data_IF_006579923590
#
_entry.id   IF_006579923590
#
_cell.length_a   1.000
_cell.length_b   1.000
_cell.length_c   1.000
_cell.angle_alpha   90.00
_cell.angle_beta   90.00
_cell.angle_gamma   90.00
#
_symmetry.space_group_name_H-M   'P 1'
#
loop_
_entity.id
_entity.type
_entity.pdbx_description
1 polymer ?
#
# COMPACT_ATOMS: atom_id res chain seq x y z
N UNK A 1 -3.02 0.11 4.86
CA UNK A 1 -1.65 0.50 3.86
C UNK A 1 -0.79 1.32 4.10
N UNK A 2 -1.26 3.17 3.94
CA UNK A 2 -0.33 4.57 4.20
C UNK A 2 0.29 3.99 5.34
N UNK A 3 -0.08 3.45 6.46
CA UNK A 3 0.62 3.46 7.59
C UNK A 3 2.34 2.77 7.51
N UNK A 4 2.04 1.38 6.66
CA UNK A 4 3.52 1.00 5.90
C UNK A 4 3.91 1.31 5.01
N UNK A 5 4.12 2.47 4.51
CA UNK A 5 4.74 3.21 3.51
C UNK A 5 5.22 4.52 4.15
N UNK A 6 4.38 4.73 5.10
CA UNK A 6 5.05 5.97 6.44
C UNK A 6 6.42 5.49 7.09
N UNK A 7 6.26 4.03 7.28
CA UNK A 7 7.00 3.27 8.30
C UNK A 7 8.40 3.17 7.54
N UNK A 8 8.07 2.82 6.17
CA UNK A 8 9.51 2.21 5.19
C UNK A 8 9.82 3.57 5.49
N UNK A 9 9.31 4.62 4.50
CA UNK A 9 9.91 6.03 4.41
C UNK A 9 10.55 6.67 5.56
N UNK A 10 10.00 6.27 6.43
CA UNK A 10 10.85 6.86 7.97
C UNK A 10 12.25 6.25 7.76
N UNK A 11 12.12 4.59 7.91
CA UNK A 11 13.22 3.84 7.95
C UNK A 11 14.36 4.34 6.68
N UNK A 12 14.07 4.59 5.37
CA UNK A 12 14.64 4.77 4.41
C UNK A 12 15.21 6.48 4.76
N UNK A 13 14.48 7.28 5.12
CA UNK A 13 14.88 8.29 5.70
C UNK A 13 16.27 8.53 7.03
N UNK A 14 15.96 7.74 7.60
CA UNK A 14 17.01 7.16 8.83
C UNK A 14 18.27 7.26 8.50
N UNK A 15 18.10 5.98 7.41
CA UNK A 15 19.27 5.59 6.51
C UNK A 15 20.19 6.62 5.75
N UNK A 16 19.43 7.13 5.24
CA UNK A 16 20.03 7.98 4.22
C UNK A 16 20.59 9.32 5.35
N UNK A 17 19.71 9.82 6.12
CA UNK A 17 20.30 11.16 7.21
C UNK A 17 21.73 10.58 7.78
N UNK A 18 21.90 8.77 8.31
CA UNK A 18 22.77 8.80 8.62
C UNK A 18 24.12 8.16 7.62
N UNK A 19 23.85 7.84 6.47
CA UNK A 19 24.55 7.73 5.44
C UNK A 19 25.10 9.60 4.78
N UNK A 20 24.38 10.25 4.86
CA UNK A 20 25.09 11.50 4.39
C UNK A 20 25.51 12.27 5.56
N UNK A 21 25.12 11.79 6.77
CA UNK A 21 26.13 12.29 7.89
C UNK A 21 27.64 11.60 7.63
N UNK A 22 27.41 10.41 7.59
CA UNK A 22 29.24 10.01 8.03
C UNK A 22 29.82 9.98 6.74
N UNK A 23 29.41 10.06 5.60
CA UNK A 23 30.02 10.67 4.38
C UNK A 23 30.15 12.17 4.55
N UNK A 24 30.01 12.92 4.98
CA UNK A 24 30.44 14.36 4.91
C UNK A 24 31.76 14.27 6.11
N UNK A 25 31.21 13.84 7.43
CA UNK A 25 32.46 13.70 8.58
C UNK A 25 33.52 13.07 8.26
N UNK A 26 33.29 12.11 7.34
CA UNK A 26 34.65 10.69 6.26
C UNK A 26 35.49 11.49 5.53
N UNK A 27 34.60 12.37 4.80
CA UNK A 27 35.23 13.59 3.78
C UNK A 27 35.93 14.59 4.24
N UNK A 28 35.61 15.05 5.34
CA UNK A 28 36.16 16.04 6.66
C UNK A 28 37.64 15.71 6.81
N UNK A 29 38.38 17.01 7.02
CA UNK A 29 39.89 17.29 7.02
C UNK A 29 39.97 17.09 8.62
N UNK A 30 39.11 18.03 9.43
CA UNK A 30 39.05 17.31 10.79
C UNK A 30 37.27 17.19 11.21
N UNK A 31 37.63 15.80 11.68
CA UNK A 31 35.62 15.35 11.68
C UNK A 31 35.09 15.65 13.00
N UNK A 32 35.72 16.51 13.85
CA UNK A 32 35.99 16.52 15.16
C UNK A 32 35.13 18.07 15.26
N UNK A 33 35.78 19.36 14.23
CA UNK A 33 35.41 20.21 13.86
C UNK A 33 34.13 20.64 14.45
N UNK A 34 33.59 21.36 15.37
CA UNK A 34 32.27 21.64 15.34
C UNK A 34 31.70 22.24 14.39
N UNK A 35 32.15 23.28 13.61
CA UNK A 35 31.87 23.84 12.45
C UNK A 35 31.29 22.59 11.29
N UNK A 36 32.22 22.21 11.29
CA UNK A 36 32.34 20.91 10.44
C UNK A 36 30.89 19.61 10.61
N UNK A 37 30.86 19.71 12.16
CA UNK A 37 29.77 18.77 12.43
C UNK A 37 28.32 19.29 12.60
N UNK A 38 28.18 20.50 12.64
CA UNK A 38 26.82 21.26 12.39
C UNK A 38 26.83 21.47 10.98
N UNK A 39 27.64 21.51 10.01
CA UNK A 39 27.12 21.71 8.71
C UNK A 39 26.90 20.74 8.15
N UNK A 40 27.84 19.17 8.73
CA UNK A 40 27.38 18.10 8.26
C UNK A 40 25.64 17.59 8.77
N UNK A 41 25.50 17.72 9.99
CA UNK A 41 24.31 17.59 10.39
C UNK A 41 23.36 18.54 9.72
N UNK A 42 23.30 19.47 9.31
CA UNK A 42 21.98 20.52 8.82
C UNK A 42 21.94 19.91 7.32
N UNK A 43 22.92 19.94 6.94
CA UNK A 43 23.34 18.65 4.90
C UNK A 43 22.68 17.32 5.12
N UNK A 44 22.71 16.80 6.72
CA UNK A 44 22.15 15.09 6.58
C UNK A 44 20.30 15.49 6.50
N UNK A 45 20.03 16.46 7.74
CA UNK A 45 19.05 16.88 7.94
C UNK A 45 17.94 17.09 6.88
N UNK A 46 18.43 17.91 5.66
CA UNK A 46 17.78 18.41 4.45
C UNK A 46 17.73 17.28 3.98
N UNK A 47 18.46 16.55 3.46
CA UNK A 47 19.01 15.55 2.77
C UNK A 47 17.61 14.42 2.45
N UNK A 48 17.86 13.96 4.24
CA UNK A 48 16.84 12.87 4.99
C UNK A 48 15.05 13.35 4.37
N UNK A 49 15.13 15.21 5.00
CA UNK A 49 13.66 15.33 4.76
C UNK A 49 13.15 15.01 3.67
N UNK A 50 13.95 15.86 2.53
CA UNK A 50 13.82 15.62 0.59
C UNK A 50 13.75 14.15 0.56
N UNK A 51 14.46 13.28 0.97
CA UNK A 51 14.70 12.02 -0.03
C UNK A 51 13.20 11.19 1.20
N UNK A 52 12.78 11.78 2.05
CA UNK A 52 11.40 10.96 2.85
C UNK A 52 10.28 12.03 2.44
N UNK A 53 10.32 13.04 1.89
CA UNK A 53 9.21 13.96 1.13
C UNK A 53 9.01 13.59 -0.68
N UNK A 54 10.18 12.76 -1.10
CA UNK A 54 9.99 12.35 -2.31
C UNK A 54 9.54 11.07 -2.25
N UNK A 55 10.21 10.41 -1.41
CA UNK A 55 9.76 8.51 -0.94
C UNK A 55 8.35 8.64 -0.60
N UNK A 56 8.08 9.43 -0.07
CA UNK A 56 6.11 9.02 0.55
C UNK A 56 5.60 9.55 -0.54
N UNK A 57 5.91 10.95 -1.74
CA UNK A 57 4.82 10.69 -3.20
C UNK A 57 5.15 10.09 -4.01
N UNK A 58 6.87 9.01 -4.20
CA UNK A 58 6.59 8.18 -4.93
C UNK A 58 6.25 6.77 -4.70
N UNK A 59 5.79 6.74 -3.02
CA UNK A 59 5.22 5.78 -2.54
C UNK A 59 3.23 5.97 -3.11
N UNK A 60 2.90 7.09 -2.69
CA UNK A 60 1.63 7.52 -2.76
C UNK A 60 0.95 7.04 -4.22
N UNK A 61 2.05 7.10 -5.59
CA UNK A 61 1.45 7.37 -6.53
C UNK A 61 1.91 5.30 -6.82
N UNK A 62 3.00 4.93 -6.84
CA UNK A 62 3.63 3.55 -7.07
C UNK A 62 1.96 2.63 -6.69
N UNK A 63 1.76 3.33 -4.92
CA UNK A 63 0.70 2.28 -4.15
C UNK A 63 -0.58 2.30 -5.37
N UNK A 64 -1.24 3.69 -5.82
CA UNK A 64 -2.10 3.99 -6.17
C UNK A 64 -2.09 4.01 -7.56
N UNK A 65 -0.97 3.71 -8.42
CA UNK A 65 -0.66 2.90 -10.04
C UNK A 65 -0.81 1.22 -9.65
N UNK A 66 -0.43 0.56 -8.40
CA UNK A 66 -0.54 -0.87 -8.71
C UNK A 66 -1.86 -1.33 -8.28
N UNK A 67 -1.86 -0.27 -7.35
CA UNK A 67 -4.03 -0.61 -6.76
C UNK A 67 -4.78 -0.15 -8.06
N UNK A 68 -4.51 0.44 -9.24
CA UNK A 68 -5.57 0.76 -10.18
C UNK A 68 -5.12 -0.49 -11.43
N UNK A 69 -3.97 -1.34 -11.44
CA UNK A 69 -3.41 -2.27 -12.07
C UNK A 69 -3.74 -3.63 -11.61
N UNK A 70 -4.02 -3.81 -10.83
CA UNK A 70 -4.65 -5.16 -9.61
C UNK A 70 -6.12 -4.37 -10.19
N UNK A 71 -6.89 -4.75 -11.01
CA UNK A 71 -8.27 -5.46 -11.40
C UNK A 71 -8.86 -6.21 -10.02
N UNK A 72 -9.37 -5.18 -9.10
CA UNK A 72 -9.98 -6.22 -8.08
C UNK A 72 -10.89 -6.86 -8.84
N UNK A 73 -10.78 -8.02 -9.32
CA UNK A 73 -11.23 -8.96 -9.89
C UNK A 73 -12.56 -9.34 -8.56
N UNK A 74 -13.75 -8.68 -8.58
CA UNK A 74 -14.35 -8.85 -7.41
C UNK A 74 -15.00 -10.10 -8.34
N UNK A 75 -14.83 -10.92 -9.06
CA UNK A 75 -15.05 -12.09 -9.20
C UNK A 75 -13.93 -13.57 -8.50
N UNK A 76 -13.24 -12.54 -7.57
CA UNK A 76 -12.58 -13.82 -6.79
C UNK A 76 -13.30 -13.65 -5.28
N UNK A 77 -13.99 -13.54 -5.01
CA UNK A 77 -15.16 -13.36 -3.97
C UNK A 77 -15.83 -14.62 -4.23
N UNK A 78 -15.58 -14.97 -5.26
CA UNK A 78 -16.69 -15.87 -6.23
C UNK A 78 -16.36 -17.49 -5.84
N UNK A 79 -15.83 -17.65 -4.75
CA UNK A 79 -15.89 -19.21 -4.11
C UNK A 79 -16.85 -19.53 -3.61
N UNK A 80 -18.28 -19.26 -4.03
CA UNK A 80 -19.07 -19.51 -4.77
C UNK A 80 -19.48 -21.86 -3.97
N UNK A 81 -18.92 -21.42 -2.89
CA UNK A 81 -19.35 -23.33 -2.22
C UNK A 81 -20.63 -23.27 -2.01
N UNK A 82 -21.54 -23.41 -2.70
CA UNK A 82 -23.16 -24.54 -2.65
C UNK A 82 -24.32 -22.82 -2.52
N UNK A 83 -23.61 -21.91 -0.94
CA UNK A 83 -24.46 -21.30 -0.58
C UNK A 83 -25.03 -20.31 -2.29
N UNK A 84 -24.23 -20.09 -3.13
CA UNK A 84 -24.90 -19.42 -3.88
C UNK A 84 -25.58 -19.92 -5.22
N UNK A 85 -25.16 -21.55 -4.93
CA UNK A 85 -26.53 -22.21 -5.97
C UNK A 85 -27.58 -22.68 -5.16
N UNK A 86 -27.78 -22.46 -3.94
CA UNK A 86 -29.33 -22.55 -3.29
C UNK A 86 -29.58 -20.96 -3.33
N UNK A 87 -29.35 -19.91 -3.59
CA UNK A 87 -29.70 -18.61 -3.74
C UNK A 87 -30.58 -18.36 -5.07
N UNK A 88 -29.41 -18.82 -5.99
CA UNK A 88 -29.53 -18.79 -7.54
C UNK A 88 -31.35 -19.43 -7.69
N UNK A 89 -31.30 -21.33 -7.15
CA UNK A 89 -32.00 -21.74 -7.13
C UNK A 89 -33.73 -21.51 -6.45
N UNK A 90 -33.12 -20.51 -4.96
CA UNK A 90 -34.53 -20.26 -4.39
C UNK A 90 -35.28 -19.06 -5.19
N UNK A 91 -34.25 -18.06 -6.28
CA UNK A 91 -34.94 -17.21 -6.87
C UNK A 91 -35.69 -17.67 -7.96
N UNK A 92 -35.18 -19.02 -8.67
CA UNK A 92 -35.87 -19.61 -9.64
C UNK A 92 -37.18 -19.93 -8.78
N UNK A 93 -37.35 -20.53 -8.16
CA UNK A 93 -38.25 -21.18 -7.21
C UNK A 93 -39.42 -19.90 -6.33
N UNK A 94 -39.83 -18.95 -6.94
CA UNK A 94 -40.77 -18.09 -6.63
C UNK A 94 -42.32 -18.82 -6.71
N UNK A 95 -42.78 -18.43 -5.58
CA UNK A 95 -44.37 -19.41 -5.97
C UNK A 95 -45.00 -18.32 -7.58
N UNK A 96 -45.19 -19.49 -8.40
CA UNK A 96 -45.76 -18.67 -9.68
C UNK A 96 -44.91 -18.88 -10.92
N UNK A 97 -43.82 -20.18 -11.16
CA UNK A 97 -43.06 -20.32 -11.70
C UNK A 97 -43.55 -21.30 -12.95
N UNK A 98 -43.18 -21.10 -14.15
CA UNK A 98 -42.85 -22.24 -15.16
C UNK A 98 -43.54 -23.28 -15.07
N UNK A 99 -42.75 -23.89 -14.15
CA UNK A 99 -42.65 -24.97 -14.11
C UNK A 99 -43.25 -26.05 -12.25
N UNK A 100 -44.30 -25.16 -11.74
CA UNK A 100 -45.17 -25.95 -10.95
C UNK A 100 -45.94 -27.36 -11.73
N UNK A 101 -45.32 -28.53 -10.98
CA UNK A 101 -45.65 -29.40 -11.07
C UNK A 101 -46.99 -29.24 -11.38
N UNK A 102 -48.13 -29.28 -11.82
CA UNK A 102 -49.35 -28.89 -12.22
C UNK A 102 -50.14 -30.07 -10.87
N UNK A 103 -50.24 -29.66 -10.00
CA UNK A 103 -51.61 -30.64 -9.33
C UNK A 103 -52.96 -30.56 -10.26
N UNK A 104 -52.94 -31.54 -10.62
CA UNK A 104 -54.18 -31.60 -11.84
C UNK A 104 -55.38 -31.72 -10.67
N UNK A 105 -56.04 -30.62 -10.55
CA UNK A 105 -57.64 -30.50 -9.79
C UNK A 105 -57.91 -31.84 -10.40
N UNK A 106 -58.32 -32.38 -8.94
CA UNK A 106 -59.58 -33.68 -8.91
C UNK A 106 -60.03 -33.99 -7.51
#
# INVERSE_FOLDING_TARGET
>A
MVFWIKKIAAILCFTTFFAVLFINMAGSSDPFDPLNIVQSLIIASLSGALFWFAGFIVGDIFFKGVLTDIDVDDSNLLEGGLLQQVHMKREQQVPGGEEMPFSEEK
#
